data_IF_930809155067
#
_entry.id   IF_930809155067
#
_cell.length_a   1.000
_cell.length_b   1.000
_cell.length_c   1.000
_cell.angle_alpha   90.00
_cell.angle_beta   90.00
_cell.angle_gamma   90.00
#
_symmetry.space_group_name_H-M   'P 1'
#
loop_
_entity.id
_entity.type
_entity.pdbx_description
1 polymer ?
#
# COMPACT_ATOMS: atom_id res chain seq x y z
N UNK A 1 17.98 3.32 52.43
CA UNK A 1 17.50 3.21 54.08
C UNK A 1 15.76 4.38 53.99
N UNK A 2 14.97 3.79 54.05
CA UNK A 2 14.50 2.68 54.29
C UNK A 2 12.88 2.65 53.84
N UNK A 3 11.99 1.90 53.39
CA UNK A 3 10.87 1.48 53.38
C UNK A 3 10.33 1.81 54.80
N UNK A 4 9.84 3.45 54.82
CA UNK A 4 8.98 3.59 55.33
C UNK A 4 8.56 4.52 55.48
N UNK A 5 7.04 5.21 54.37
CA UNK A 5 6.24 6.28 54.46
C UNK A 5 5.22 5.92 54.11
N UNK A 6 4.69 4.60 53.73
CA UNK A 6 3.30 4.00 53.71
C UNK A 6 2.37 4.12 54.76
N UNK A 7 2.72 5.30 55.06
CA UNK A 7 1.44 5.73 55.78
C UNK A 7 1.32 7.38 56.06
N UNK A 8 0.31 7.93 54.82
CA UNK A 8 -0.24 9.19 55.00
C UNK A 8 -1.07 8.94 54.06
N UNK A 9 -2.47 8.34 54.15
CA UNK A 9 -3.72 8.71 53.13
C UNK A 9 -3.90 9.64 53.37
N UNK A 10 -3.74 10.61 52.26
CA UNK A 10 -4.05 11.82 51.63
C UNK A 10 -3.70 11.70 50.27
N UNK A 11 -5.06 11.57 49.50
CA UNK A 11 -5.11 11.45 47.57
C UNK A 11 -4.31 12.70 47.16
N UNK A 12 -3.32 12.62 45.92
CA UNK A 12 -3.18 13.99 45.28
C UNK A 12 -3.86 13.09 43.40
N UNK A 13 -4.64 13.25 42.90
CA UNK A 13 -5.14 12.92 41.60
C UNK A 13 -3.88 12.60 40.56
N UNK A 14 -3.87 11.44 40.18
CA UNK A 14 -2.81 11.10 38.65
C UNK A 14 -3.85 11.40 37.88
N UNK A 15 -3.71 12.66 37.31
CA UNK A 15 -4.47 12.96 35.86
C UNK A 15 -3.18 13.92 35.36
N UNK A 16 -2.51 12.80 34.81
CA UNK A 16 -1.50 13.16 33.84
C UNK A 16 -0.73 11.63 33.32
N UNK A 17 -1.37 11.75 32.00
CA UNK A 17 -0.55 10.39 30.82
C UNK A 17 -0.83 9.33 31.02
N UNK A 18 -1.85 8.86 30.46
CA UNK A 18 -2.18 8.06 29.53
C UNK A 18 -2.76 7.98 28.48
N UNK A 19 -2.45 8.14 27.09
CA UNK A 19 -3.29 8.04 25.83
C UNK A 19 -4.15 7.08 25.99
N UNK A 20 -5.23 7.10 25.63
CA UNK A 20 -6.70 5.86 25.64
C UNK A 20 -6.07 5.56 24.63
N UNK A 21 -5.97 4.51 24.08
CA UNK A 21 -5.83 3.57 23.02
C UNK A 21 -6.96 4.15 22.15
N UNK A 22 -6.45 4.50 21.07
CA UNK A 22 -8.25 5.05 19.69
C UNK A 22 -8.46 3.29 19.73
N UNK A 23 -9.61 2.83 20.49
CA UNK A 23 -9.75 1.41 18.88
C UNK A 23 -10.76 1.81 18.38
N UNK A 24 -9.43 2.04 17.26
CA UNK A 24 -10.14 2.10 15.62
C UNK A 24 -10.92 0.65 15.47
N UNK A 25 -11.96 1.16 15.53
CA UNK A 25 -13.34 -0.01 14.77
C UNK A 25 -12.68 0.14 13.24
N UNK A 26 -12.86 -0.92 12.49
CA UNK A 26 -12.90 -0.07 11.03
C UNK A 26 -14.46 0.29 10.60
N UNK A 27 -13.92 1.05 9.43
CA UNK A 27 -15.54 1.42 9.20
C UNK A 27 -16.46 0.24 8.76
N UNK A 28 -16.94 0.41 9.60
CA UNK A 28 -18.69 -0.44 9.35
C UNK A 28 -19.18 0.04 8.34
N UNK A 29 -19.45 -0.07 7.15
CA UNK A 29 -20.37 0.58 6.20
C UNK A 29 -21.89 -0.01 6.43
N UNK A 30 -22.72 0.53 7.76
CA UNK A 30 -23.51 0.65 7.91
C UNK A 30 -24.53 1.56 7.18
N UNK A 31 -25.51 1.21 5.79
CA UNK A 31 -26.19 1.59 5.08
C UNK A 31 -27.12 2.70 5.63
N UNK A 32 -27.33 2.61 7.05
CA UNK A 32 -28.08 3.10 7.64
C UNK A 32 -27.16 4.68 8.03
N UNK A 33 -26.18 5.03 7.90
CA UNK A 33 -25.71 6.22 8.20
C UNK A 33 -25.67 7.12 6.84
N UNK A 34 -26.26 6.90 5.96
CA UNK A 34 -26.37 7.92 4.55
C UNK A 34 -27.81 9.23 5.44
N UNK A 35 -26.85 10.11 5.21
CA UNK A 35 -28.03 11.68 5.71
C UNK A 35 -28.46 12.05 4.10
N UNK A 36 -28.24 11.21 3.29
CA UNK A 36 -29.35 11.55 2.12
C UNK A 36 -30.58 10.75 1.94
N UNK A 37 -31.64 11.39 1.70
CA UNK A 37 -32.98 10.68 1.51
C UNK A 37 -32.90 10.10 0.02
N UNK A 38 -33.82 9.02 -0.31
CA UNK A 38 -34.12 8.59 -1.31
C UNK A 38 -34.85 9.48 -2.68
N UNK A 39 -35.71 10.46 -1.46
CA UNK A 39 -36.86 11.53 -2.11
C UNK A 39 -35.75 12.79 -2.25
N UNK A 40 -34.62 12.83 -2.49
CA UNK A 40 -34.00 14.18 -2.54
C UNK A 40 -33.26 14.45 -3.49
N UNK A 41 -33.69 15.69 -4.17
CA UNK A 41 -33.45 16.27 -5.84
C UNK A 41 -31.98 15.87 -5.99
N UNK A 42 -31.49 15.65 -7.03
CA UNK A 42 -30.10 16.17 -7.50
C UNK A 42 -29.71 17.14 -7.24
N UNK A 43 -29.88 18.87 -7.29
CA UNK A 43 -29.84 19.65 -6.64
C UNK A 43 -29.58 19.48 -4.87
N UNK A 44 -30.00 19.22 -4.02
CA UNK A 44 -29.80 19.00 -3.03
C UNK A 44 -28.76 18.35 -2.47
N UNK A 45 -28.73 17.31 -3.05
CA UNK A 45 -27.74 16.26 -2.92
C UNK A 45 -26.31 17.02 -3.13
N UNK A 46 -25.98 17.41 -3.94
CA UNK A 46 -25.03 18.59 -5.09
C UNK A 46 -25.23 19.35 -3.55
N UNK A 47 -25.91 20.34 -3.36
CA UNK A 47 -25.36 21.02 -2.26
C UNK A 47 -25.06 20.68 -1.07
N UNK A 48 -25.72 19.60 -0.90
CA UNK A 48 -24.86 18.83 1.16
C UNK A 48 -23.91 18.08 0.59
N UNK A 49 -23.11 17.87 -0.62
CA UNK A 49 -21.85 17.70 -0.97
C UNK A 49 -20.65 18.76 -0.75
N UNK A 50 -21.31 19.79 -1.17
CA UNK A 50 -20.14 21.57 -0.97
C UNK A 50 -20.23 21.61 0.72
N UNK A 51 -18.96 22.29 0.86
CA UNK A 51 -18.55 22.38 2.36
C UNK A 51 -18.98 23.82 2.36
N UNK A 52 -20.54 24.40 3.37
CA UNK A 52 -21.00 25.49 3.03
C UNK A 52 -20.12 26.60 3.79
N UNK A 53 -19.31 26.24 5.02
CA UNK A 53 -18.69 26.85 5.87
C UNK A 53 -16.84 26.60 5.94
N UNK A 54 -16.01 27.59 5.40
CA UNK A 54 -14.82 27.46 5.41
C UNK A 54 -14.50 28.19 6.91
N UNK A 55 -14.67 27.29 7.63
CA UNK A 55 -14.13 27.78 9.34
C UNK A 55 -11.89 27.69 9.14
N UNK A 56 -12.09 29.51 9.23
CA UNK A 56 -10.44 30.02 9.62
C UNK A 56 -9.85 29.08 10.46
N UNK A 57 -10.92 29.03 11.70
CA UNK A 57 -9.97 28.08 12.72
C UNK A 57 -9.65 26.60 13.18
N UNK A 58 -9.50 25.61 11.71
CA UNK A 58 -9.57 24.45 11.38
C UNK A 58 -8.65 24.76 10.66
N UNK A 59 -6.92 24.01 11.47
CA UNK A 59 -5.94 23.60 10.55
C UNK A 59 -5.96 22.66 9.75
N UNK A 60 -5.73 22.13 8.75
CA UNK A 60 -6.10 21.13 7.98
C UNK A 60 -4.52 20.06 8.03
N UNK A 61 -3.41 21.49 8.13
CA UNK A 61 -1.91 20.32 8.59
C UNK A 61 -2.00 19.72 9.70
N UNK A 62 -2.76 20.25 10.79
CA UNK A 62 -2.45 19.84 12.14
C UNK A 62 -3.69 18.59 12.13
N UNK A 63 -4.40 18.59 11.53
CA UNK A 63 -5.46 17.32 11.32
C UNK A 63 -4.73 16.29 10.74
N UNK A 64 -4.14 16.49 9.33
CA UNK A 64 -3.82 16.14 8.80
C UNK A 64 -2.39 15.56 9.69
N UNK A 65 -1.38 16.07 10.38
CA UNK A 65 -0.27 15.37 10.90
C UNK A 65 -0.73 14.41 12.37
N UNK A 66 -1.69 14.38 12.54
CA UNK A 66 -2.39 14.01 14.03
C UNK A 66 -3.04 12.49 13.05
N UNK A 67 -3.64 12.56 11.86
CA UNK A 67 -4.11 11.64 11.21
C UNK A 67 -3.43 10.44 10.11
N UNK A 68 -2.70 11.05 10.03
CA UNK A 68 -1.44 10.83 9.10
C UNK A 68 -1.62 9.05 9.13
N UNK A 69 -1.48 8.32 8.77
CA UNK A 69 -0.90 6.67 8.73
C UNK A 69 0.10 6.56 8.65
N UNK A 70 0.92 6.48 9.76
CA UNK A 70 2.76 5.62 9.40
C UNK A 70 2.86 4.97 8.83
N UNK A 71 2.01 3.77 8.28
CA UNK A 71 2.28 3.04 7.44
C UNK A 71 1.00 2.60 6.61
N UNK A 72 1.22 3.10 5.05
CA UNK A 72 0.37 2.21 4.10
C UNK A 72 -0.03 0.70 3.77
N UNK A 73 -0.96 0.02 3.91
CA UNK A 73 -1.35 -1.19 4.30
C UNK A 73 -2.09 -1.37 2.15
N UNK A 74 -1.80 -2.52 1.57
CA UNK A 74 -2.56 -2.62 0.09
C UNK A 74 -2.27 -3.99 0.15
N UNK A 75 -3.93 -4.50 0.76
CA UNK A 75 -4.75 -5.77 -0.24
C UNK A 75 -4.55 -5.72 -1.67
N UNK A 76 -3.47 -6.91 -1.38
CA UNK A 76 -3.28 -7.44 -2.99
C UNK A 76 -3.97 -8.88 -3.42
N UNK A 77 -5.40 -8.31 -4.00
CA UNK A 77 -6.57 -9.18 -4.07
C UNK A 77 -6.61 -9.63 -5.37
N UNK A 78 -5.40 -10.52 -5.64
CA UNK A 78 -4.79 -11.50 -6.80
C UNK A 78 -6.64 -11.71 -7.27
N UNK A 79 -6.71 -10.96 -8.39
CA UNK A 79 -7.93 -11.86 -9.30
C UNK A 79 -7.04 -12.49 -9.66
N UNK A 80 -7.71 -13.77 -10.32
CA UNK A 80 -7.04 -14.77 -11.91
C UNK A 80 -7.53 -13.87 -12.80
N UNK A 81 -6.54 -13.05 -13.20
CA UNK A 81 -6.45 -12.85 -15.05
C UNK A 81 -6.66 -13.84 -15.71
N UNK A 82 -7.35 -14.27 -16.19
CA UNK A 82 -7.38 -15.23 -17.50
C UNK A 82 -6.30 -14.64 -18.47
N UNK A 83 -6.69 -13.55 -18.86
CA UNK A 83 -5.46 -12.96 -20.11
C UNK A 83 -4.27 -12.84 -19.78
N UNK A 84 -4.06 -12.60 -18.55
CA UNK A 84 -2.08 -12.98 -17.74
C UNK A 84 -2.37 -13.98 -17.40
N UNK A 85 -2.24 -14.95 -17.17
CA UNK A 85 -2.26 -16.83 -17.44
C UNK A 85 -1.94 -16.67 -18.89
N UNK A 86 -2.82 -16.55 -20.03
CA UNK A 86 -2.74 -16.84 -21.42
C UNK A 86 -1.78 -16.03 -22.16
N UNK A 87 -0.94 -14.87 -21.95
CA UNK A 87 0.26 -13.55 -21.46
C UNK A 87 1.42 -14.85 -21.74
N UNK A 88 1.24 -15.51 -20.10
CA UNK A 88 2.60 -15.88 -20.04
C UNK A 88 2.51 -17.03 -20.86
N UNK A 89 1.43 -17.97 -20.63
CA UNK A 89 1.98 -19.03 -21.43
C UNK A 89 2.53 -19.15 -23.18
N UNK A 90 1.52 -17.65 -23.79
CA UNK A 90 2.38 -17.16 -25.12
C UNK A 90 3.90 -17.10 -24.89
N UNK A 91 3.95 -15.89 -23.59
CA UNK A 91 5.39 -15.37 -23.66
C UNK A 91 6.55 -16.60 -23.49
N UNK A 92 6.45 -17.60 -22.79
CA UNK A 92 7.45 -18.86 -22.51
C UNK A 92 7.84 -19.50 -23.50
N UNK A 93 6.61 -20.23 -24.15
CA UNK A 93 6.47 -20.66 -25.39
C UNK A 93 7.34 -19.97 -26.65
N UNK A 94 6.98 -18.74 -26.82
CA UNK A 94 7.02 -17.97 -27.86
C UNK A 94 9.07 -17.31 -27.61
N UNK A 95 9.28 -17.06 -26.48
CA UNK A 95 10.70 -17.06 -25.78
C UNK A 95 11.56 -17.84 -25.65
N UNK A 96 11.01 -19.24 -25.48
CA UNK A 96 11.63 -20.30 -25.86
C UNK A 96 12.33 -20.78 -27.16
N UNK A 97 11.48 -20.90 -28.01
CA UNK A 97 11.32 -21.16 -29.42
C UNK A 97 12.22 -20.30 -30.32
N UNK A 98 12.05 -19.30 -30.23
CA UNK A 98 12.48 -18.27 -30.87
C UNK A 98 13.65 -17.66 -30.26
N UNK A 99 13.46 -17.18 -28.46
CA UNK A 99 14.59 -16.80 -27.69
C UNK A 99 16.38 -18.34 -28.64
N UNK A 100 15.53 -19.26 -28.34
CA UNK A 100 16.95 -20.72 -28.43
C UNK A 100 17.27 -20.31 -30.08
N UNK A 101 16.40 -20.10 -31.58
CA UNK A 101 16.87 -20.00 -32.59
C UNK A 101 17.88 -18.65 -32.62
N UNK A 102 17.29 -17.41 -31.79
CA UNK A 102 18.41 -16.43 -32.16
C UNK A 102 19.72 -17.13 -31.29
N UNK A 103 19.89 -17.68 -30.05
CA UNK A 103 20.93 -17.59 -29.27
C UNK A 103 21.67 -18.95 -29.87
N UNK A 104 21.72 -19.82 -30.63
CA UNK A 104 22.37 -20.74 -31.37
C UNK A 104 23.23 -20.41 -32.30
N UNK A 105 22.91 -19.74 -33.46
CA UNK A 105 23.40 -19.27 -34.40
C UNK A 105 24.66 -17.99 -33.69
N UNK A 106 23.99 -17.42 -32.67
CA UNK A 106 24.97 -16.64 -31.69
C UNK A 106 26.32 -17.14 -31.14
N UNK A 107 25.62 -18.25 -30.05
CA UNK A 107 26.72 -19.78 -29.56
C UNK A 107 27.46 -19.92 -30.45
N UNK A 108 27.42 -20.42 -31.16
CA UNK A 108 28.18 -21.52 -32.39
C UNK A 108 28.93 -20.46 -33.10
N UNK A 109 28.76 -18.97 -33.97
CA UNK A 109 29.77 -18.23 -33.91
C UNK A 109 30.99 -17.82 -32.97
N UNK A 110 30.36 -17.66 -31.93
CA UNK A 110 31.13 -17.34 -30.46
C UNK A 110 31.90 -18.62 -29.94
N UNK A 111 32.15 -19.95 -29.99
CA UNK A 111 32.77 -21.09 -30.40
C UNK A 111 33.29 -21.10 -31.47
N UNK A 112 33.14 -21.27 -32.52
CA UNK A 112 34.00 -21.02 -33.60
C UNK A 112 35.07 -19.89 -33.65
N UNK A 113 34.97 -18.54 -33.28
CA UNK A 113 35.43 -17.66 -33.28
C UNK A 113 37.07 -17.96 -31.88
N UNK A 114 36.22 -18.67 -30.68
CA UNK A 114 37.30 -18.84 -29.59
C UNK A 114 38.41 -19.67 -29.71
N UNK A 115 38.02 -20.54 -30.89
CA UNK A 115 38.52 -21.63 -31.43
C UNK A 115 39.45 -21.28 -31.76
N UNK A 116 38.98 -20.48 -33.10
CA UNK A 116 40.07 -19.91 -33.58
C UNK A 116 41.36 -18.86 -33.11
N UNK A 117 40.82 -18.28 -31.86
CA UNK A 117 41.58 -17.54 -31.12
C UNK A 117 42.54 -18.68 -30.69
N UNK A 118 42.28 -19.62 -29.99
CA UNK A 118 43.02 -20.68 -29.24
C UNK A 118 43.99 -21.47 -30.06
N UNK A 119 43.34 -21.65 -31.44
CA UNK A 119 44.48 -22.41 -31.90
C UNK A 119 45.28 -21.86 -32.87
N UNK A 120 45.15 -20.47 -32.99
CA UNK A 120 46.31 -19.01 -33.68
C UNK A 120 47.11 -18.51 -32.76
N UNK A 121 47.01 -18.91 -31.13
CA UNK A 121 47.99 -18.57 -30.24
C UNK A 121 48.92 -19.41 -29.54
N UNK A 122 49.02 -20.85 -30.80
CA UNK A 122 49.98 -21.58 -30.08
C UNK A 122 50.81 -21.90 -31.54
N UNK A 123 51.21 -20.76 -32.31
CA UNK A 123 52.39 -20.48 -33.24
C UNK A 123 52.91 -19.22 -32.65
#
# INVERSE_FOLDING_TARGET
MIDLMAATGLGIPSSEWLPEIIHISPLQFSSSTSNFRINDTIETLVYRLFIDYWSSEISYERYYNACAPTHCTYLYEKRLDVLYAVTIFLTVINGLLLGLRFVVPIFVRLVYKLRNRLCGYHE
#
